data_IF_804835699266
#
_entry.id   IF_804835699266
#
_cell.length_a   1.000
_cell.length_b   1.000
_cell.length_c   1.000
_cell.angle_alpha   90.00
_cell.angle_beta   90.00
_cell.angle_gamma   90.00
#
_symmetry.space_group_name_H-M   'P 1'
#
loop_
_entity.id
_entity.type
_entity.pdbx_description
1 polymer ?
#
# COMPACT_ATOMS: atom_id res chain seq x y z
N UNK A 1 72.99 -5.20 1.90
CA UNK A 1 71.51 -4.33 2.45
C UNK A 1 71.68 -3.16 3.32
N UNK A 2 73.29 -2.49 3.60
CA UNK A 2 73.05 -1.60 4.54
C UNK A 2 74.38 -0.21 4.25
N UNK A 3 74.21 -0.12 2.57
CA UNK A 3 74.80 1.07 2.12
C UNK A 3 73.42 1.57 1.99
N UNK A 4 72.08 1.55 1.75
CA UNK A 4 71.30 2.36 1.77
C UNK A 4 70.57 3.21 3.20
N UNK A 5 71.40 3.81 3.78
CA UNK A 5 70.68 4.34 5.01
C UNK A 5 71.58 5.05 5.62
N UNK A 6 72.58 5.29 4.42
CA UNK A 6 73.44 6.91 5.37
C UNK A 6 73.25 7.85 4.15
N UNK A 7 72.55 8.01 3.03
CA UNK A 7 72.06 9.66 2.29
C UNK A 7 70.93 10.31 2.52
N UNK A 8 69.97 9.60 3.67
CA UNK A 8 69.48 10.37 4.12
C UNK A 8 68.95 11.15 5.30
N UNK A 9 70.55 11.68 6.23
CA UNK A 9 70.70 12.60 7.17
C UNK A 9 71.39 13.98 6.96
N UNK A 10 70.83 14.51 6.03
CA UNK A 10 71.21 16.03 5.85
C UNK A 10 70.65 17.04 5.00
N UNK A 11 69.79 17.75 5.76
CA UNK A 11 69.09 18.85 5.22
C UNK A 11 67.61 18.88 5.69
N UNK A 12 67.66 19.90 7.03
CA UNK A 12 65.89 20.07 7.28
C UNK A 12 67.03 21.23 8.53
N UNK A 13 67.48 22.01 8.28
CA UNK A 13 67.89 22.90 9.23
C UNK A 13 67.68 24.69 8.56
N UNK A 14 66.29 25.62 9.32
CA UNK A 14 65.80 26.47 8.71
C UNK A 14 64.42 27.37 8.15
N UNK A 15 63.50 27.22 8.51
CA UNK A 15 62.87 27.66 7.51
C UNK A 15 61.78 28.09 8.65
N UNK A 16 61.76 29.44 9.08
CA UNK A 16 60.34 29.74 9.90
C UNK A 16 59.17 29.25 10.58
N UNK A 17 58.82 29.89 11.62
CA UNK A 17 58.13 29.28 12.80
C UNK A 17 56.40 30.39 12.80
N UNK A 18 56.54 30.99 11.61
CA UNK A 18 55.47 31.77 10.94
C UNK A 18 54.37 31.68 10.04
N UNK A 19 54.38 30.51 9.72
CA UNK A 19 53.63 30.27 8.74
C UNK A 19 52.29 29.35 9.08
N UNK A 20 53.39 28.68 10.22
CA UNK A 20 52.32 27.53 10.66
C UNK A 20 51.09 28.18 11.76
N UNK A 21 51.00 29.66 12.24
CA UNK A 21 49.72 30.33 12.94
C UNK A 21 48.72 30.48 12.11
N UNK A 22 48.97 31.22 10.48
CA UNK A 22 48.10 31.50 9.55
C UNK A 22 47.23 30.07 9.15
N UNK A 23 47.97 29.20 8.92
CA UNK A 23 47.24 27.77 7.94
C UNK A 23 46.45 27.00 9.26
N UNK A 24 46.67 27.09 10.57
CA UNK A 24 45.90 26.64 11.39
C UNK A 24 45.07 27.38 11.28
N UNK A 25 44.75 28.89 11.98
CA UNK A 25 43.78 29.80 11.72
C UNK A 25 42.76 29.38 10.45
N UNK A 26 43.03 28.96 8.96
CA UNK A 26 42.56 28.80 7.94
C UNK A 26 41.91 27.47 7.73
N UNK A 27 42.07 26.95 8.48
CA UNK A 27 41.78 25.04 8.44
C UNK A 27 40.32 25.04 9.38
N UNK A 28 41.05 25.75 10.70
CA UNK A 28 39.61 25.87 11.70
C UNK A 28 38.43 26.60 11.21
N UNK A 29 38.84 28.13 10.37
CA UNK A 29 37.79 28.97 9.66
C UNK A 29 36.61 27.39 8.69
N UNK A 30 37.66 26.74 8.06
CA UNK A 30 36.59 26.15 6.88
C UNK A 30 36.41 24.63 7.46
N UNK A 31 36.64 24.32 8.68
CA UNK A 31 35.76 23.42 9.38
C UNK A 31 34.54 23.92 10.35
N UNK A 32 34.26 25.08 10.80
CA UNK A 32 33.28 25.82 11.45
C UNK A 32 32.67 25.82 9.91
N UNK A 33 32.93 26.62 8.81
CA UNK A 33 32.03 26.54 7.92
C UNK A 33 31.07 25.44 7.50
N UNK A 34 31.79 24.39 7.23
CA UNK A 34 31.74 23.17 6.99
C UNK A 34 30.47 22.74 7.62
N UNK A 35 30.46 22.62 9.12
CA UNK A 35 29.74 22.10 10.41
C UNK A 35 28.53 22.81 10.17
N UNK A 36 28.86 23.78 10.04
CA UNK A 36 27.40 24.90 9.77
C UNK A 36 26.54 25.28 8.77
N UNK A 37 26.87 24.31 7.14
CA UNK A 37 26.45 24.01 6.42
C UNK A 37 25.99 22.50 6.52
N UNK A 38 26.50 21.99 7.28
CA UNK A 38 25.83 20.05 7.44
C UNK A 38 24.77 20.13 8.28
N UNK A 39 24.48 21.62 9.21
CA UNK A 39 23.09 21.31 10.23
C UNK A 39 22.21 22.03 9.43
N UNK A 40 21.92 22.45 8.48
CA UNK A 40 20.86 23.24 7.73
C UNK A 40 19.84 21.97 6.79
N UNK A 41 20.78 20.37 6.83
CA UNK A 41 20.35 19.52 6.00
C UNK A 41 19.32 18.99 6.49
N UNK A 42 19.04 18.81 7.96
CA UNK A 42 18.13 18.28 8.23
C UNK A 42 16.98 18.75 8.46
N UNK A 43 16.31 19.29 7.10
CA UNK A 43 14.70 19.44 7.07
C UNK A 43 14.39 18.23 7.07
N UNK A 44 13.71 18.37 7.74
CA UNK A 44 12.65 17.23 7.94
C UNK A 44 11.30 17.38 7.11
N UNK A 45 11.28 16.45 6.16
CA UNK A 45 10.27 16.33 5.18
C UNK A 45 9.17 16.64 6.01
N UNK A 46 8.15 17.67 5.41
CA UNK A 46 6.96 18.38 6.42
C UNK A 46 5.98 16.82 5.92
N UNK A 47 5.23 16.16 6.83
CA UNK A 47 4.27 15.42 6.51
C UNK A 47 3.56 16.04 5.31
N UNK A 48 4.08 14.72 4.08
CA UNK A 48 3.25 15.01 2.96
C UNK A 48 1.85 14.48 3.04
N UNK A 49 1.05 15.38 2.56
CA UNK A 49 -0.46 15.19 2.93
C UNK A 49 -1.03 14.20 1.87
N UNK A 50 -1.53 13.19 2.90
CA UNK A 50 -2.39 12.15 2.54
C UNK A 50 -3.13 12.12 0.67
N UNK A 51 -2.36 11.13 -0.04
CA UNK A 51 -2.87 11.28 -1.48
C UNK A 51 -4.17 11.05 -1.31
N UNK A 52 -5.04 11.60 -2.07
CA UNK A 52 -6.55 11.05 -1.98
C UNK A 52 -6.03 10.38 -3.76
N UNK A 53 -6.92 9.22 -3.76
CA UNK A 53 -7.49 8.53 -5.07
C UNK A 53 -7.98 9.37 -6.48
N UNK A 54 -7.00 9.09 -7.03
CA UNK A 54 -7.85 9.97 -8.53
C UNK A 54 -9.01 9.00 -9.15
N UNK A 55 -9.27 8.14 -8.83
CA UNK A 55 -10.93 7.82 -8.43
C UNK A 55 -11.79 7.61 -7.41
N UNK A 56 -12.61 8.21 -7.54
CA UNK A 56 -13.35 8.17 -6.00
C UNK A 56 -14.12 7.45 -6.16
N UNK A 57 -15.43 7.03 -5.32
CA UNK A 57 -16.56 6.65 -5.31
C UNK A 57 -17.72 7.55 -5.46
N UNK A 58 -18.38 7.26 -6.24
CA UNK A 58 -19.77 7.67 -6.68
C UNK A 58 -20.83 7.40 -6.15
N UNK A 59 -21.81 8.47 -5.69
CA UNK A 59 -23.43 8.14 -5.59
C UNK A 59 -24.53 9.11 -6.06
N UNK A 60 -25.19 8.17 -6.58
CA UNK A 60 -26.46 8.76 -6.78
C UNK A 60 -26.46 9.44 -5.62
N UNK A 61 -28.27 10.26 -6.67
CA UNK A 61 -29.10 11.22 -5.37
C UNK A 61 -29.74 10.19 -4.37
N UNK A 62 -29.90 9.31 -4.08
CA UNK A 62 -30.26 8.10 -3.09
C UNK A 62 -28.82 7.56 -2.10
N UNK A 63 -28.19 8.14 -2.42
CA UNK A 63 -26.79 7.46 -1.15
C UNK A 63 -26.44 6.19 -1.68
N UNK A 64 -26.82 5.21 -3.29
CA UNK A 64 -26.46 4.20 -3.67
C UNK A 64 -25.24 4.42 -4.09
N UNK A 65 -24.01 3.87 -3.84
CA UNK A 65 -22.69 3.62 -4.72
C UNK A 65 -22.98 3.11 -5.93
N UNK A 66 -22.38 3.92 -6.97
CA UNK A 66 -22.41 3.40 -9.08
C UNK A 66 -21.71 2.56 -8.28
N UNK A 67 -21.85 1.46 -9.37
CA UNK A 67 -20.38 0.20 -9.70
C UNK A 67 -18.94 0.80 -10.20
N UNK A 68 -18.33 0.70 -9.61
CA UNK A 68 -16.92 1.26 -9.88
C UNK A 68 -16.18 0.51 -11.41
N UNK A 69 -15.93 1.13 -12.38
CA UNK A 69 -15.58 0.99 -13.12
C UNK A 69 -13.52 0.95 -13.83
N UNK A 70 -13.33 -0.29 -14.63
CA UNK A 70 -12.24 -0.10 -14.89
C UNK A 70 -11.38 -0.15 -13.65
N UNK A 71 -11.83 -0.91 -12.75
CA UNK A 71 -10.66 -1.52 -11.64
C UNK A 71 -9.42 -2.59 -12.00
N UNK A 72 -9.85 -3.36 -13.19
CA UNK A 72 -8.69 -4.32 -13.61
C UNK A 72 -7.88 -3.35 -14.05
N UNK A 73 -7.57 -1.95 -14.22
CA UNK A 73 -6.54 -1.28 -14.38
C UNK A 73 -5.69 -1.17 -12.83
N UNK A 74 -6.38 -1.25 -11.80
CA UNK A 74 -5.74 -0.72 -10.34
C UNK A 74 -4.92 -1.76 -9.82
N UNK A 75 -4.40 -1.44 -8.41
CA UNK A 75 -3.34 -2.65 -7.92
C UNK A 75 -4.23 -3.78 -7.64
N UNK A 76 -3.27 -4.99 -8.28
CA UNK A 76 -4.22 -6.62 -7.52
C UNK A 76 -3.29 -6.82 -6.41
N UNK A 77 -4.41 -6.32 -4.94
CA UNK A 77 -3.75 -7.14 -3.72
C UNK A 77 -3.12 -8.70 -3.66
N UNK A 78 -4.42 -9.30 -4.02
CA UNK A 78 -4.43 -10.41 -4.21
C UNK A 78 -5.34 -11.49 -4.43
N UNK A 79 -5.86 -12.39 -4.56
CA UNK A 79 -6.97 -13.60 -4.57
C UNK A 79 -6.87 -14.71 -3.38
N UNK A 80 -7.95 -15.52 -3.24
CA UNK A 80 -8.20 -16.46 -2.32
C UNK A 80 -9.42 -17.52 -3.49
N UNK A 81 -9.16 -18.62 -2.96
CA UNK A 81 -9.96 -19.68 -3.51
C UNK A 81 -10.96 -20.08 -2.76
N UNK A 82 -12.32 -20.42 -2.67
CA UNK A 82 -13.10 -21.03 -1.57
C UNK A 82 -13.30 -20.47 -0.24
N UNK A 83 -12.71 -19.16 0.03
CA UNK A 83 -12.61 -18.40 1.20
C UNK A 83 -14.33 -18.41 1.97
N UNK A 84 -13.98 -18.35 3.02
CA UNK A 84 -15.62 -18.60 3.93
C UNK A 84 -15.62 -18.33 5.27
N UNK A 85 -16.57 -17.64 5.70
CA UNK A 85 -16.44 -17.48 6.98
C UNK A 85 -17.68 -18.38 7.83
N UNK A 86 -18.29 -19.19 6.88
CA UNK A 86 -19.40 -20.36 7.41
C UNK A 86 -18.54 -21.47 8.15
N UNK A 87 -19.10 -22.46 8.76
CA UNK A 87 -18.80 -23.43 9.12
C UNK A 87 -18.87 -24.22 8.70
N UNK A 88 -19.62 -24.19 8.00
CA UNK A 88 -20.16 -25.34 6.55
C UNK A 88 -19.41 -26.43 5.85
N UNK A 89 -19.18 -26.92 5.23
CA UNK A 89 -18.63 -27.95 4.36
C UNK A 89 -18.78 -27.20 3.02
N UNK A 90 -18.01 -27.02 2.26
CA UNK A 90 -18.43 -26.23 0.78
C UNK A 90 -18.35 -27.68 0.22
N UNK A 91 -18.86 -27.97 -1.05
CA UNK A 91 -19.18 -28.54 -1.97
C UNK A 91 -17.86 -28.38 -2.69
N UNK A 92 -17.14 -28.63 -3.45
CA UNK A 92 -16.22 -28.06 -4.47
C UNK A 92 -14.89 -26.89 -3.92
N UNK A 93 -14.16 -26.58 -4.93
CA UNK A 93 -12.97 -25.50 -4.51
C UNK A 93 -13.73 -23.93 -4.15
N UNK A 94 -14.98 -23.27 -4.69
CA UNK A 94 -15.71 -22.39 -4.00
C UNK A 94 -15.28 -21.60 -5.31
N UNK A 95 -15.56 -20.28 -5.13
CA UNK A 95 -15.23 -19.06 -5.88
C UNK A 95 -13.79 -18.75 -5.95
N UNK A 96 -13.32 -18.01 -6.85
CA UNK A 96 -12.10 -17.34 -7.15
C UNK A 96 -12.79 -15.76 -6.26
N UNK A 97 -12.49 -15.23 -5.29
CA UNK A 97 -12.02 -13.77 -5.32
C UNK A 97 -10.61 -12.88 -5.73
N UNK A 98 -11.18 -12.28 -6.42
CA UNK A 98 -9.69 -10.72 -6.62
C UNK A 98 -10.37 -9.96 -6.45
N UNK A 99 -9.00 -9.00 -5.74
CA UNK A 99 -8.76 -7.99 -5.06
C UNK A 99 -8.22 -7.06 -5.61
N UNK A 100 -8.79 -5.90 -5.94
CA UNK A 100 -8.22 -4.57 -6.45
C UNK A 100 -8.61 -2.90 -5.77
N UNK A 101 -7.37 -2.34 -5.32
CA UNK A 101 -7.53 -1.04 -4.93
C UNK A 101 -6.77 -0.02 -5.62
N UNK A 102 -7.49 1.36 -5.34
CA UNK A 102 -6.66 2.14 -6.45
C UNK A 102 -5.29 2.53 -6.03
N UNK A 103 -4.19 2.77 -7.21
CA UNK A 103 -2.85 2.71 -7.26
C UNK A 103 -2.88 4.21 -5.88
N UNK A 104 -3.42 5.01 -5.95
CA UNK A 104 -2.94 6.18 -4.96
C UNK A 104 -3.37 5.80 -3.33
N UNK A 105 -4.96 4.70 -2.98
CA UNK A 105 -4.85 4.29 -2.21
C UNK A 105 -3.81 3.33 -1.73
N UNK A 106 -2.89 2.64 -2.41
CA UNK A 106 -2.02 1.37 -2.32
C UNK A 106 -0.71 2.34 -1.61
N UNK A 107 -0.25 3.15 -2.93
CA UNK A 107 0.54 4.31 -2.02
C UNK A 107 0.54 4.71 -0.66
N UNK A 108 -0.05 5.29 -0.29
CA UNK A 108 -0.59 5.68 0.90
C UNK A 108 -0.24 4.89 1.79
N UNK A 109 -1.04 3.64 1.77
CA UNK A 109 -0.96 2.71 2.76
C UNK A 109 0.19 2.08 2.54
N UNK A 110 1.11 1.98 2.11
CA UNK A 110 2.62 1.89 2.25
C UNK A 110 3.31 2.61 2.58
N UNK A 111 2.46 3.98 2.64
CA UNK A 111 3.78 4.82 3.35
C UNK A 111 3.15 4.88 4.48
N UNK A 112 1.79 4.89 5.11
CA UNK A 112 0.86 5.25 6.59
C UNK A 112 1.07 4.39 7.42
N UNK A 113 0.65 2.88 6.78
CA UNK A 113 -0.28 1.81 7.42
C UNK A 113 -2.04 1.96 6.87
N UNK A 114 -2.11 3.31 6.72
CA UNK A 114 -3.32 3.60 6.95
C UNK A 114 -3.43 3.81 5.56
N UNK A 115 -5.47 3.35 5.39
CA UNK A 115 -5.51 3.94 3.57
C UNK A 115 -6.78 5.40 4.11
N UNK A 116 -6.21 5.80 2.86
CA UNK A 116 -6.69 7.24 3.08
C UNK A 116 -8.42 7.31 3.11
N UNK A 117 -8.99 8.51 2.90
CA UNK A 117 -10.01 8.34 2.29
C UNK A 117 -10.78 8.39 1.01
N UNK A 118 -11.73 8.14 0.58
CA UNK A 118 -12.40 7.57 -0.35
C UNK A 118 -11.43 6.11 -1.19
N UNK A 119 -10.87 5.54 -0.15
CA UNK A 119 -10.47 4.09 -0.77
C UNK A 119 -12.05 3.28 -0.93
N UNK A 120 -11.24 2.30 -2.55
CA UNK A 120 -12.18 1.19 -2.64
C UNK A 120 -11.00 0.39 -3.09
N UNK A 121 -12.00 -0.71 -1.99
CA UNK A 121 -11.60 -2.20 -2.61
C UNK A 121 -12.76 -3.28 -3.15
N UNK A 122 -12.46 -3.38 -4.52
CA UNK A 122 -13.25 -4.01 -5.20
C UNK A 122 -12.79 -5.23 -5.86
N UNK A 123 -13.92 -6.09 -5.12
CA UNK A 123 -13.52 -7.82 -5.34
C UNK A 123 -14.99 -8.70 -6.15
N UNK A 124 -14.10 -8.45 -7.82
CA UNK A 124 -14.85 -9.30 -8.28
C UNK A 124 -14.94 -10.92 -8.18
N UNK A 125 -15.52 -11.91 -8.27
CA UNK A 125 -16.23 -13.02 -7.63
C UNK A 125 -15.87 -13.78 -9.00
N UNK A 126 -15.79 -14.98 -9.45
CA UNK A 126 -15.48 -15.74 -10.36
C UNK A 126 -16.00 -17.14 -9.80
N UNK A 127 -16.92 -18.08 -10.75
CA UNK A 127 -16.86 -19.53 -10.67
C UNK A 127 -15.66 -20.58 -10.89
N UNK A 128 -15.49 -21.35 -10.57
CA UNK A 128 -13.89 -22.02 -10.68
C UNK A 128 -14.78 -23.03 -12.05
N UNK A 129 -13.87 -22.88 -13.07
CA UNK A 129 -13.61 -23.81 -14.49
C UNK A 129 -12.72 -24.25 -14.39
N UNK A 130 -12.70 -25.85 -15.25
CA UNK A 130 -11.54 -27.04 -15.61
C UNK A 130 -11.49 -27.53 -16.28
N UNK A 131 -10.37 -28.17 -16.55
CA UNK A 131 -10.75 -29.07 -18.11
C UNK A 131 -10.94 -28.86 -19.34
N UNK A 132 -10.76 -27.53 -19.58
CA UNK A 132 -10.60 -26.37 -20.90
C UNK A 132 -9.12 -26.79 -21.52
N UNK A 133 -9.10 -26.91 -22.61
CA UNK A 133 -7.83 -26.93 -23.34
C UNK A 133 -7.16 -27.78 -23.14
N UNK A 134 -5.55 -26.94 -22.86
CA UNK A 134 -4.28 -28.25 -22.25
C UNK A 134 -4.58 -28.42 -20.36
N UNK A 135 -5.68 -27.68 -20.02
CA UNK A 135 -6.07 -27.91 -18.34
C UNK A 135 -6.64 -29.36 -17.95
N UNK A 136 -5.29 -30.09 -17.46
CA UNK A 136 -5.55 -31.16 -16.95
C UNK A 136 -6.59 -31.53 -15.65
N UNK A 137 -5.66 -30.49 -14.80
CA UNK A 137 -5.88 -30.47 -13.60
C UNK A 137 -5.83 -29.32 -12.98
N UNK A 138 -6.41 -29.08 -11.33
CA UNK A 138 -7.03 -27.64 -10.92
C UNK A 138 -7.70 -26.80 -11.91
N UNK A 139 -8.17 -25.24 -10.93
CA UNK A 139 -8.95 -24.81 -11.49
C UNK A 139 -8.28 -23.21 -12.14
N UNK A 140 -9.64 -22.44 -13.07
CA UNK A 140 -8.74 -21.23 -13.17
C UNK A 140 -9.99 -20.50 -12.92
N UNK A 141 -10.39 -19.20 -13.31
CA UNK A 141 -11.75 -18.17 -13.25
C UNK A 141 -12.60 -18.11 -14.50
N UNK A 142 -13.44 -18.74 -14.10
CA UNK A 142 -14.86 -19.04 -15.19
C UNK A 142 -15.05 -18.13 -15.16
N UNK A 143 -16.90 -18.12 -15.47
CA UNK A 143 -17.94 -17.19 -15.54
C UNK A 143 -18.12 -16.06 -14.34
N UNK A 144 -17.90 -14.52 -14.61
CA UNK A 144 -18.06 -13.73 -13.53
C UNK A 144 -19.95 -14.07 -12.78
N UNK A 145 -19.22 -13.92 -11.35
CA UNK A 145 -20.56 -14.79 -10.39
C UNK A 145 -20.77 -13.71 -9.62
N UNK A 146 -19.70 -12.71 -8.88
CA UNK A 146 -20.57 -11.32 -8.68
C UNK A 146 -19.30 -9.91 -8.35
N UNK A 147 -19.80 -9.63 -7.64
CA UNK A 147 -19.09 -7.98 -7.15
C UNK A 147 -19.32 -7.20 -6.04
N UNK A 148 -18.39 -7.61 -5.07
CA UNK A 148 -18.43 -7.09 -3.41
C UNK A 148 -17.35 -5.77 -3.81
N UNK A 149 -18.19 -4.93 -3.05
CA UNK A 149 -17.28 -3.28 -2.91
C UNK A 149 -17.05 -2.44 -1.37
N UNK A 150 -15.79 -2.62 -1.35
CA UNK A 150 -15.45 -1.75 0.24
C UNK A 150 -15.52 -0.27 0.19
N UNK A 151 -15.79 0.66 0.74
CA UNK A 151 -15.77 2.01 0.76
C UNK A 151 -15.23 2.49 1.74
N UNK A 152 -14.03 3.56 2.01
CA UNK A 152 -13.73 4.34 3.20
C UNK A 152 -14.17 5.90 3.11
N UNK A 153 -15.07 6.30 3.64
CA UNK A 153 -15.92 6.91 2.96
C UNK A 153 -16.68 7.97 4.39
N UNK A 154 -16.06 8.52 5.77
CA UNK A 154 -16.79 9.06 6.73
C UNK A 154 -17.76 10.21 6.62
N UNK A 155 -17.66 10.71 5.29
CA UNK A 155 -18.28 11.79 5.02
C UNK A 155 -19.90 11.35 4.58
N UNK A 156 -19.98 10.23 4.22
CA UNK A 156 -20.87 9.35 3.76
C UNK A 156 -21.20 8.34 5.34
N UNK A 157 -20.49 7.98 5.49
CA UNK A 157 -20.38 6.77 6.45
C UNK A 157 -20.32 7.19 8.14
N UNK A 158 -20.28 6.90 9.04
CA UNK A 158 -20.02 7.51 10.27
C UNK A 158 -18.95 6.49 10.94
N UNK A 159 -19.53 5.08 10.63
CA UNK A 159 -18.49 3.80 10.75
C UNK A 159 -17.19 3.68 10.20
N UNK A 160 -16.90 4.83 9.06
CA UNK A 160 -15.56 5.24 8.10
C UNK A 160 -15.78 4.25 6.62
N UNK A 161 -16.15 3.03 6.78
CA UNK A 161 -16.44 1.66 5.92
C UNK A 161 -17.64 1.75 5.54
N UNK A 162 -18.34 1.12 4.85
CA UNK A 162 -19.12 0.77 3.93
C UNK A 162 -18.85 -0.15 3.14
N UNK A 163 -19.57 -1.23 2.79
CA UNK A 163 -20.04 -2.60 1.93
C UNK A 163 -21.04 -2.73 1.24
N UNK A 164 -20.82 -2.71 0.11
CA UNK A 164 -21.90 -3.26 -0.85
C UNK A 164 -21.63 -4.38 -1.89
N UNK A 165 -22.98 -4.94 -2.24
CA UNK A 165 -22.64 -5.89 -3.20
C UNK A 165 -23.71 -5.69 -4.79
N UNK A 166 -23.21 -5.61 -5.82
CA UNK A 166 -23.54 -5.27 -7.25
C UNK A 166 -24.34 -6.45 -7.99
N UNK A 167 -25.09 -6.94 -7.27
CA UNK A 167 -25.82 -7.99 -7.74
C UNK A 167 -27.23 -8.48 -7.27
N UNK A 168 -28.46 -8.61 -8.09
CA UNK A 168 -29.87 -8.68 -7.49
C UNK A 168 -30.08 -9.96 -7.17
N UNK A 169 -31.42 -10.11 -6.48
CA UNK A 169 -31.64 -11.30 -6.16
C UNK A 169 -31.99 -12.24 -6.25
N UNK A 170 -31.42 -12.47 -7.69
CA UNK A 170 -31.37 -13.47 -8.75
C UNK A 170 -29.76 -13.65 -9.36
N UNK A 171 -28.96 -12.96 -8.39
CA UNK A 171 -27.50 -13.13 -8.92
C UNK A 171 -27.09 -12.12 -10.04
N UNK A 172 -27.83 -11.55 -10.78
CA UNK A 172 -27.50 -10.42 -11.89
C UNK A 172 -27.07 -9.42 -11.50
N UNK A 173 -26.06 -9.30 -12.35
CA UNK A 173 -25.29 -7.72 -11.79
C UNK A 173 -26.02 -6.22 -12.16
N UNK A 174 -25.83 -5.50 -11.06
CA UNK A 174 -27.08 -3.77 -10.79
C UNK A 174 -25.97 -2.95 -10.95
N UNK A 175 -25.93 -1.98 -11.42
CA UNK A 175 -25.06 -0.65 -11.61
C UNK A 175 -24.92 0.03 -10.41
N UNK A 176 -25.97 -0.06 -9.76
CA UNK A 176 -25.59 0.63 -8.19
C UNK A 176 -26.11 -0.26 -7.03
N UNK A 177 -25.61 0.15 -5.66
CA UNK A 177 -26.05 -0.91 -4.35
C UNK A 177 -25.93 0.46 -3.54
N UNK A 178 -26.79 -0.15 -2.64
CA UNK A 178 -27.22 0.00 -1.01
C UNK A 178 -25.80 -0.26 -0.40
N UNK A 179 -25.67 0.34 0.66
CA UNK A 179 -24.99 -0.11 1.39
C UNK A 179 -25.57 -1.69 2.98
N UNK A 180 -24.86 -2.45 2.59
CA UNK A 180 -25.02 -3.53 3.90
C UNK A 180 -25.68 -2.62 5.26
N UNK A 181 -26.27 -3.41 6.11
CA UNK A 181 -26.58 -2.87 7.79
C UNK A 181 -24.98 -3.17 7.96
N UNK A 182 -24.44 -2.17 8.99
CA UNK A 182 -23.73 -2.39 9.97
C UNK A 182 -22.92 -4.29 10.71
N UNK A 183 -23.95 -4.41 10.72
CA UNK A 183 -24.19 -6.08 11.52
C UNK A 183 -23.39 -6.96 10.54
N UNK A 184 -24.04 -7.04 9.06
CA UNK A 184 -23.83 -7.81 8.06
C UNK A 184 -22.10 -8.12 7.53
N UNK A 185 -21.41 -6.71 7.79
CA UNK A 185 -20.03 -7.21 7.14
C UNK A 185 -19.18 -6.27 8.13
N UNK A 186 -19.50 -4.92 8.11
CA UNK A 186 -18.36 -3.74 9.08
C UNK A 186 -17.91 -4.58 10.62
N UNK A 187 -19.08 -4.92 10.88
CA UNK A 187 -18.85 -5.50 13.15
C UNK A 187 -17.52 -6.38 12.47
N UNK A 188 -18.06 -7.44 11.81
CA UNK A 188 -17.17 -8.45 11.42
C UNK A 188 -15.88 -8.07 11.02
N UNK A 189 -15.48 -7.19 9.50
CA UNK A 189 -14.46 -6.61 9.26
C UNK A 189 -13.18 -5.54 10.01
N UNK A 190 -14.16 -5.25 11.66
CA UNK A 190 -14.13 -3.93 12.54
C UNK A 190 -13.09 -5.02 13.59
N UNK A 191 -13.88 -6.31 14.02
CA UNK A 191 -13.19 -6.83 15.00
C UNK A 191 -12.22 -7.71 14.07
N UNK A 192 -11.76 -8.33 13.02
CA UNK A 192 -10.64 -9.43 12.16
C UNK A 192 -10.15 -8.58 11.33
N UNK A 193 -10.10 -7.57 10.65
CA UNK A 193 -9.52 -6.66 9.43
C UNK A 193 -7.96 -6.44 10.47
N UNK A 194 -6.96 -6.54 10.24
CA UNK A 194 -5.40 -6.43 10.59
C UNK A 194 -5.68 -4.59 10.95
N UNK A 195 -5.76 -4.32 9.47
CA UNK A 195 -5.26 -2.95 9.66
C UNK A 195 -6.51 -2.32 8.54
N UNK A 196 -7.15 -1.37 9.52
CA UNK A 196 -7.96 -0.22 9.24
C UNK A 196 -9.07 -0.89 8.49
N UNK A 197 -10.06 -1.91 9.41
CA UNK A 197 -10.95 -2.96 8.94
C UNK A 197 -10.78 -3.84 7.36
N UNK A 198 -9.71 -3.67 7.12
CA UNK A 198 -9.23 -4.73 6.02
C UNK A 198 -8.11 -6.11 6.35
N UNK A 199 -8.67 -6.89 5.49
CA UNK A 199 -8.31 -7.89 5.96
C UNK A 199 -6.85 -7.95 5.18
N UNK A 200 -5.93 -7.58 5.85
CA UNK A 200 -5.02 -7.34 5.13
C UNK A 200 -3.54 -8.44 5.40
N UNK A 201 -3.95 -9.40 6.05
CA UNK A 201 -3.61 -10.43 6.49
C UNK A 201 -3.58 -11.62 5.67
N UNK A 202 -4.88 -11.67 4.59
CA UNK A 202 -4.93 -12.54 3.54
C UNK A 202 -4.29 -12.41 2.14
N UNK A 203 -3.69 -11.22 1.94
CA UNK A 203 -3.41 -10.08 0.67
C UNK A 203 -1.70 -10.43 0.83
N UNK A 204 -0.73 -10.79 0.29
CA UNK A 204 0.92 -10.68 0.36
C UNK A 204 1.47 -8.94 0.10
N UNK A 205 0.65 -8.65 -1.19
CA UNK A 205 0.86 -7.21 -1.54
C UNK A 205 0.52 -6.54 -0.41
N UNK A 206 -0.50 -6.85 0.55
CA UNK A 206 -0.82 -5.50 1.51
C UNK A 206 0.37 -5.62 2.88
N UNK A 207 0.57 -7.17 3.16
CA UNK A 207 1.30 -7.80 4.16
C UNK A 207 2.67 -7.43 3.68
N UNK A 208 3.40 -7.34 2.67
CA UNK A 208 4.93 -6.37 2.57
C UNK A 208 4.68 -5.15 2.26
N UNK A 209 3.45 -4.66 1.81
CA UNK A 209 3.72 -3.14 1.90
C UNK A 209 3.46 -2.26 3.72
N UNK A 210 2.58 -3.12 4.37
CA UNK A 210 2.45 -1.99 5.79
C UNK A 210 3.73 -1.81 6.15
N UNK A 211 3.58 -0.55 6.97
CA UNK A 211 5.50 -0.38 7.60
C UNK A 211 6.08 -1.17 8.48
N UNK A 212 6.95 -1.03 8.94
CA UNK A 212 7.20 -2.19 10.19
C UNK A 212 7.45 -1.20 10.96
#
# INVERSE_FOLDING_TARGET
>A
MEELRARLGRNLSGRGRAGSRLAILAILSILVVSALAGLALVGGAAPQPASTPAVVPQYDKDGALLRPKDFYTWVFVGASIGLSYSKDTQSGPGEFHNVYTQPEAYQEFRRTGKFPEKTMFVMPLYKPAQKVSINKQGYFEGDFADLDVSVKDHAHFPEGWAYFNFSDAQGKPVDRAQAFPKPMCHDCHAAHGEHDNVFTQFYPVLRHAAPK
#
